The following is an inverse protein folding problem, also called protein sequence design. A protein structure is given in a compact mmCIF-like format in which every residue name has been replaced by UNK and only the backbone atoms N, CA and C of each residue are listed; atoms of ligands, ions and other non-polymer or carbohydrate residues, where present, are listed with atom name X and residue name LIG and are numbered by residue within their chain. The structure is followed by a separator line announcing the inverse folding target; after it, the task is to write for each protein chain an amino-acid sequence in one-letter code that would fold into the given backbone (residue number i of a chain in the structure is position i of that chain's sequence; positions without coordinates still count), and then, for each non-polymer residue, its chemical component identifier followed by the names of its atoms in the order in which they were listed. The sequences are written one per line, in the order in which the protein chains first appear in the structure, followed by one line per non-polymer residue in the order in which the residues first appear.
data_IF_672934117398
#
_entry.id   IF_672934117398
#
_cell.length_a   1.000
_cell.length_b   1.000
_cell.length_c   1.000
_cell.angle_alpha   90.00
_cell.angle_beta   90.00
_cell.angle_gamma   90.00
#
_symmetry.space_group_name_H-M   'P 1'
#
loop_
_entity.id
_entity.type
_entity.pdbx_description
1 polymer ?
#
# COMPACT_ATOMS: atom_id res chain seq x y z
N UNK A 1 -2.38 41.47 -34.46
CA UNK A 1 -2.59 40.80 -32.94
C UNK A 1 -3.94 40.38 -32.72
N UNK A 2 -3.74 38.58 -32.50
CA UNK A 2 -4.84 38.07 -32.55
C UNK A 2 -4.22 37.07 -30.95
N UNK A 3 -5.47 37.90 -29.51
CA UNK A 3 -4.68 36.93 -28.44
C UNK A 3 -5.90 35.78 -28.38
N UNK A 4 -4.94 34.46 -28.60
CA UNK A 4 -5.89 33.30 -28.27
C UNK A 4 -5.74 32.69 -26.95
N UNK A 5 -6.81 32.80 -26.29
CA UNK A 5 -6.72 32.46 -24.66
C UNK A 5 -6.36 31.02 -24.34
N UNK A 6 -4.99 30.85 -23.19
CA UNK A 6 -5.03 30.10 -22.86
C UNK A 6 -6.00 29.28 -21.67
N UNK A 7 -6.83 28.46 -22.34
CA UNK A 7 -7.64 27.73 -20.88
C UNK A 7 -7.15 26.69 -20.26
N UNK A 8 -6.51 27.07 -19.32
CA UNK A 8 -6.47 26.26 -17.84
C UNK A 8 -6.96 25.04 -17.81
N UNK A 9 -6.69 23.82 -18.60
CA UNK A 9 -7.70 22.59 -18.05
C UNK A 9 -6.80 22.12 -16.75
N UNK A 10 -7.09 22.68 -15.56
CA UNK A 10 -6.51 21.47 -14.55
C UNK A 10 -8.11 20.32 -14.11
N UNK A 11 -7.18 19.44 -14.59
CA UNK A 11 -8.44 18.09 -14.55
C UNK A 11 -7.69 17.77 -12.52
N UNK A 12 -8.88 17.89 -12.02
CA UNK A 12 -9.21 17.57 -10.58
C UNK A 12 -9.11 16.42 -10.10
N UNK A 13 -8.38 15.77 -10.08
CA UNK A 13 -8.65 14.36 -9.37
C UNK A 13 -9.05 14.16 -8.43
N UNK A 14 -10.88 14.13 -8.66
CA UNK A 14 -11.89 14.01 -7.47
C UNK A 14 -11.46 12.46 -6.58
N UNK A 15 -10.49 13.14 -5.65
CA UNK A 15 -10.53 11.95 -3.91
C UNK A 15 -11.46 11.98 -3.91
N UNK A 16 -12.40 10.55 -4.42
CA UNK A 16 -13.29 9.79 -3.59
C UNK A 16 -12.75 9.23 -2.57
N UNK A 17 -13.47 9.79 -1.44
CA UNK A 17 -13.63 9.41 -0.24
C UNK A 17 -14.11 8.15 -0.06
N UNK A 18 -13.12 7.21 -0.50
CA UNK A 18 -13.56 5.76 -0.21
C UNK A 18 -13.40 5.49 1.35
N UNK A 19 -14.57 5.27 1.94
CA UNK A 19 -13.99 4.65 3.69
C UNK A 19 -13.53 3.55 3.07
N UNK A 20 -12.49 3.65 3.96
CA UNK A 20 -11.23 2.52 4.26
C UNK A 20 -12.21 1.21 3.87
N UNK A 21 -11.68 0.03 3.03
CA UNK A 21 -12.10 -1.05 2.67
C UNK A 21 -11.32 -2.14 3.96
N UNK A 22 -12.28 -2.50 4.82
CA UNK A 22 -12.12 -3.30 5.80
C UNK A 22 -11.49 -4.25 5.41
N UNK A 23 -9.91 -4.54 5.32
CA UNK A 23 -9.46 -6.34 5.24
C UNK A 23 -10.05 -7.35 5.77
N UNK A 24 -10.66 -7.94 5.67
CA UNK A 24 -10.66 -9.00 6.25
C UNK A 24 -10.25 -9.74 7.59
N UNK A 25 -10.73 -9.07 9.02
CA UNK A 25 -9.56 -9.38 10.47
C UNK A 25 -9.31 -11.09 10.65
N UNK A 26 -8.11 -11.21 9.61
CA UNK A 26 -7.75 -12.70 10.48
C UNK A 26 -7.19 -12.37 12.12
N UNK A 27 -7.74 -12.88 12.74
CA UNK A 27 -7.52 -12.62 14.16
C UNK A 27 -6.15 -13.47 14.07
N UNK A 28 -5.07 -12.80 13.30
CA UNK A 28 -3.53 -13.45 14.03
C UNK A 28 -3.15 -13.39 15.49
N UNK A 29 -2.68 -14.91 16.07
CA UNK A 29 -2.02 -14.61 17.72
C UNK A 29 -0.70 -14.08 17.21
N UNK A 30 -1.29 -13.20 18.28
CA UNK A 30 -0.18 -12.00 18.36
C UNK A 30 1.26 -12.80 19.09
N UNK A 31 1.09 -13.02 20.14
CA UNK A 31 1.86 -14.01 20.95
C UNK A 31 2.79 -14.80 19.51
N UNK A 32 2.25 -15.72 19.24
CA UNK A 32 2.58 -16.68 18.50
C UNK A 32 3.36 -16.32 17.23
N UNK A 33 2.75 -15.25 16.39
CA UNK A 33 3.64 -13.94 15.74
C UNK A 33 4.94 -13.43 15.83
N UNK A 34 4.66 -12.97 17.63
CA UNK A 34 5.82 -12.09 18.09
C UNK A 34 7.00 -13.45 18.18
N UNK A 35 7.06 -14.22 18.89
CA UNK A 35 7.30 -15.65 19.30
C UNK A 35 8.22 -16.10 17.97
N UNK A 36 7.43 -16.28 16.68
CA UNK A 36 8.46 -16.64 15.60
C UNK A 36 9.42 -15.50 15.07
N UNK A 37 8.73 -14.25 15.12
CA UNK A 37 9.76 -13.11 14.40
C UNK A 37 11.36 -13.23 15.66
N UNK A 38 11.42 -13.27 17.12
CA UNK A 38 12.42 -12.97 18.04
C UNK A 38 12.58 -14.26 18.19
N UNK A 39 12.34 -15.55 17.37
CA UNK A 39 12.81 -16.96 18.27
C UNK A 39 14.42 -17.02 17.61
N UNK A 40 14.80 -16.75 16.77
CA UNK A 40 16.34 -16.21 16.59
C UNK A 40 17.79 -15.38 17.40
N UNK A 41 17.07 -15.13 18.25
CA UNK A 41 17.71 -14.10 19.17
C UNK A 41 18.02 -14.83 20.46
N UNK A 42 19.19 -15.09 20.80
CA UNK A 42 19.80 -16.18 21.40
C UNK A 42 19.97 -15.57 22.59
N UNK A 43 20.45 -14.42 23.10
CA UNK A 43 20.40 -13.30 24.66
C UNK A 43 19.01 -13.47 25.10
N UNK A 44 18.72 -13.73 26.46
CA UNK A 44 17.47 -14.16 26.65
C UNK A 44 16.50 -12.47 27.41
N UNK A 45 17.67 -11.44 27.86
CA UNK A 45 17.59 -10.37 28.00
C UNK A 45 17.12 -9.48 26.82
N UNK A 46 17.59 -9.80 25.95
CA UNK A 46 17.70 -8.98 24.33
C UNK A 46 15.90 -9.54 24.01
N UNK A 47 15.67 -10.68 23.80
CA UNK A 47 15.01 -11.16 23.47
C UNK A 47 13.84 -10.63 24.29
N UNK A 48 13.38 -10.68 25.62
CA UNK A 48 12.62 -10.43 26.56
C UNK A 48 12.27 -8.45 26.27
N UNK A 49 13.12 -8.00 25.98
CA UNK A 49 13.25 -6.47 25.82
C UNK A 49 12.57 -6.44 24.46
N UNK A 50 13.21 -7.05 23.13
CA UNK A 50 12.83 -6.71 21.75
C UNK A 50 10.92 -7.48 22.00
N UNK A 51 10.82 -8.57 22.21
CA UNK A 51 8.98 -9.45 23.06
C UNK A 51 8.18 -8.14 23.46
N UNK A 52 8.79 -7.10 24.74
CA UNK A 52 8.09 -6.01 24.99
C UNK A 52 7.72 -4.86 24.12
N UNK A 53 8.88 -4.30 23.12
CA UNK A 53 8.85 -3.57 22.53
C UNK A 53 7.72 -4.32 21.68
N UNK A 54 7.42 -5.11 21.06
CA UNK A 54 6.83 -5.26 20.06
C UNK A 54 5.60 -5.60 20.05
N UNK A 55 5.44 -6.17 21.56
CA UNK A 55 3.44 -6.09 22.11
C UNK A 55 3.14 -4.74 22.14
N UNK A 56 4.25 -3.67 22.62
CA UNK A 56 3.88 -2.31 23.03
C UNK A 56 3.37 -1.58 22.07
N UNK A 57 4.15 -1.80 20.68
CA UNK A 57 3.66 -1.55 19.45
C UNK A 57 3.77 -2.05 18.53
N UNK A 58 2.18 -3.07 18.64
CA UNK A 58 2.13 -4.39 17.54
C UNK A 58 1.34 -3.39 16.54
N UNK A 59 1.09 -2.22 16.32
CA UNK A 59 0.01 -1.59 15.37
C UNK A 59 1.41 -0.85 14.45
N UNK A 60 2.52 -0.33 14.94
CA UNK A 60 3.89 -0.10 14.43
C UNK A 60 4.61 -1.29 13.32
N UNK A 61 4.39 -2.09 13.79
CA UNK A 61 4.79 -3.35 13.20
C UNK A 61 4.03 -4.79 12.59
N UNK A 62 2.60 -3.94 12.23
CA UNK A 62 1.52 -4.60 11.40
C UNK A 62 1.31 -5.60 11.91
N UNK A 63 1.66 -6.15 13.44
CA UNK A 63 1.52 -8.01 14.11
C UNK A 63 0.38 -8.06 14.28
N UNK A 64 -0.94 -7.17 14.49
CA UNK A 64 -2.06 -7.24 14.87
C UNK A 64 -3.16 -7.66 13.48
N UNK A 65 -3.08 -6.83 12.82
CA UNK A 65 -3.49 -6.72 11.48
C UNK A 65 -2.79 -6.27 10.65
N UNK A 66 -2.89 -6.73 9.26
CA UNK A 66 -2.30 -6.40 7.79
C UNK A 66 -3.03 -5.04 7.16
N UNK A 67 -2.09 -4.20 7.68
CA UNK A 67 -2.48 -2.65 7.78
C UNK A 67 -2.11 -1.58 6.56
N UNK A 68 -3.19 -1.17 5.83
CA UNK A 68 -2.50 -0.43 4.79
C UNK A 68 -1.82 0.91 4.97
N UNK A 69 -0.36 1.36 5.20
CA UNK A 69 -0.38 2.49 5.82
C UNK A 69 -0.86 4.04 4.93
N UNK A 70 -1.22 4.58 5.34
CA UNK A 70 -2.04 5.69 4.46
C UNK A 70 -1.42 7.54 5.19
N UNK A 71 -1.02 7.83 4.37
CA UNK A 71 -0.11 9.60 4.53
C UNK A 71 -1.78 10.82 4.26
N UNK A 72 -1.51 11.37 4.98
CA UNK A 72 -2.34 12.93 4.36
C UNK A 72 -1.45 13.42 3.22
N UNK A 73 -0.16 13.27 2.94
CA UNK A 73 0.59 13.90 1.73
C UNK A 73 -0.14 13.50 0.79
N UNK A 74 -0.74 14.25 -0.08
CA UNK A 74 -1.07 14.38 -1.48
C UNK A 74 0.16 14.19 -2.31
N UNK A 75 0.71 12.97 -3.26
CA UNK A 75 1.69 13.56 -4.13
C UNK A 75 1.12 14.17 -5.43
N UNK A 76 1.87 15.15 -5.99
CA UNK A 76 1.80 15.24 -7.66
C UNK A 76 2.82 15.06 -8.34
N UNK A 77 2.48 14.32 -9.58
CA UNK A 77 3.33 14.24 -10.58
C UNK A 77 2.98 15.77 -11.53
N UNK A 78 4.26 16.35 -11.91
CA UNK A 78 3.95 17.37 -13.10
C UNK A 78 4.70 17.30 -14.13
N UNK A 79 3.37 16.79 -15.06
CA UNK A 79 3.46 16.32 -16.42
C UNK A 79 3.69 17.72 -17.52
N UNK A 80 3.73 18.93 -17.16
CA UNK A 80 4.12 20.22 -17.53
C UNK A 80 2.87 20.35 -18.90
N UNK A 81 3.28 20.36 -20.28
CA UNK A 81 2.63 20.55 -20.76
C UNK A 81 2.46 19.58 -22.10
N UNK A 82 2.96 18.51 -21.75
CA UNK A 82 3.01 16.78 -21.96
C UNK A 82 1.35 16.67 -22.07
N UNK A 83 1.30 16.20 -23.63
CA UNK A 83 -0.20 15.71 -24.14
C UNK A 83 -0.18 14.20 -23.45
N UNK A 84 -1.18 13.16 -22.71
CA UNK A 84 -1.33 12.14 -22.21
C UNK A 84 -1.23 11.03 -23.45
N UNK A 85 -0.17 9.82 -23.11
CA UNK A 85 0.09 8.65 -24.00
C UNK A 85 -0.91 7.69 -24.23
N UNK A 86 -1.42 7.15 -25.19
CA UNK A 86 -1.97 5.99 -24.85
C UNK A 86 -1.02 5.26 -26.01
N UNK A 87 -0.97 3.68 -25.41
CA UNK A 87 -0.41 2.66 -25.49
C UNK A 87 -1.02 1.17 -25.49
N UNK A 88 -1.11 0.45 -26.05
CA UNK A 88 -1.81 -0.81 -26.26
C UNK A 88 -0.67 -1.20 -25.53
N UNK A 89 -1.57 -1.83 -24.40
CA UNK A 89 -0.72 -3.38 -23.63
C UNK A 89 -0.57 -4.19 -24.51
N UNK A 90 0.84 -5.01 -24.05
CA UNK A 90 1.28 -6.00 -24.59
C UNK A 90 0.17 -7.35 -24.61
N UNK A 91 0.71 -8.16 -25.52
CA UNK A 91 -0.73 -9.06 -25.18
C UNK A 91 0.32 -10.28 -24.62
N UNK A 92 -0.17 -11.01 -23.12
CA UNK A 92 -0.19 -11.70 -22.19
C UNK A 92 -0.56 -13.07 -22.56
N UNK A 93 0.34 -14.30 -22.59
CA UNK A 93 -0.32 -15.79 -22.49
C UNK A 93 -1.20 -15.88 -21.53
N UNK A 94 -2.25 -16.75 -21.33
CA UNK A 94 -3.45 -17.18 -20.46
C UNK A 94 -2.96 -17.69 -18.84
N UNK A 95 -1.38 -18.07 -18.81
CA UNK A 95 -0.61 -18.04 -17.71
C UNK A 95 -0.52 -17.13 -17.07
N UNK A 96 -0.06 -15.81 -18.06
CA UNK A 96 0.70 -14.74 -17.08
C UNK A 96 -0.53 -14.15 -16.70
N UNK A 97 -1.74 -14.42 -17.60
CA UNK A 97 -3.08 -13.47 -17.05
C UNK A 97 -3.71 -13.66 -15.95
N UNK A 98 -3.81 -15.39 -15.73
CA UNK A 98 -4.10 -15.67 -14.29
C UNK A 98 -3.25 -15.12 -13.37
N UNK A 99 -1.78 -15.49 -13.29
CA UNK A 99 -0.90 -14.62 -12.49
C UNK A 99 -1.21 -13.56 -12.06
N UNK A 100 -1.50 -12.68 -13.12
CA UNK A 100 -1.25 -10.80 -13.14
C UNK A 100 -3.28 -10.62 -12.08
N UNK A 101 -4.13 -11.83 -12.46
CA UNK A 101 -5.30 -11.64 -11.86
C UNK A 101 -5.60 -12.06 -10.49
N UNK A 102 -4.26 -12.62 -10.06
CA UNK A 102 -4.60 -12.88 -8.80
C UNK A 102 -3.56 -11.97 -7.79
N UNK A 103 -3.12 -11.40 -8.61
CA UNK A 103 -2.27 -10.39 -7.89
C UNK A 103 -3.08 -9.02 -7.62
N UNK A 104 -3.83 -8.44 -8.87
CA UNK A 104 -5.09 -7.57 -8.50
C UNK A 104 -5.76 -7.91 -7.64
N UNK A 105 -6.29 -8.68 -7.55
CA UNK A 105 -7.30 -9.97 -6.14
C UNK A 105 -6.64 -9.24 -4.90
N UNK A 106 -5.64 -9.23 -4.85
CA UNK A 106 -4.66 -9.07 -3.43
C UNK A 106 -4.80 -7.73 -3.49
N UNK A 107 -4.76 -6.70 -3.94
CA UNK A 107 -5.07 -5.31 -4.00
C UNK A 107 -6.05 -4.52 -3.99
N UNK A 108 -7.29 -5.12 -4.41
CA UNK A 108 -8.35 -4.42 -4.63
C UNK A 108 -9.03 -5.02 -2.74
#
# INVERSE_FOLDING_TARGET
MMKHCLSKTSYSINTLRNSSPQTPHVIHDIEKTIDEMIQHITNLSHKNKTRNVMHQYQKIFDISSSTIAVTSLQHRISTGDHPPINSIPYKCSLQQQQGLKDIINQME
#
